data_IF_521680814716
#
_entry.id   IF_521680814716
#
_cell.length_a   1.000
_cell.length_b   1.000
_cell.length_c   1.000
_cell.angle_alpha   90.00
_cell.angle_beta   90.00
_cell.angle_gamma   90.00
#
_symmetry.space_group_name_H-M   'P 1'
#
loop_
_entity.id
_entity.type
_entity.pdbx_description
1 polymer ?
#
# COMPACT_ATOMS: atom_id res chain seq x y z
N UNK A 1 3.23 -20.84 2.01
CA UNK A 1 2.31 -19.76 1.32
C UNK A 1 2.19 -18.57 0.19
N UNK A 2 1.73 -18.44 -0.24
CA UNK A 2 1.80 -17.92 -1.97
C UNK A 2 1.94 -16.33 -1.45
N UNK A 3 3.21 -15.59 -2.14
CA UNK A 3 3.89 -14.36 -1.84
C UNK A 3 2.72 -13.43 -2.90
N UNK A 4 2.17 -12.01 -2.43
CA UNK A 4 1.87 -11.00 -3.50
C UNK A 4 2.78 -9.96 -3.49
N UNK A 5 2.25 -9.81 -5.01
CA UNK A 5 3.34 -8.13 -4.95
C UNK A 5 2.02 -7.01 -5.45
N UNK A 6 2.51 -6.57 -4.36
CA UNK A 6 1.49 -4.81 -4.17
C UNK A 6 2.01 -3.99 -4.82
N UNK A 7 1.36 -3.07 -5.28
CA UNK A 7 2.01 -1.65 -5.54
C UNK A 7 1.63 -0.93 -4.71
N UNK A 8 1.85 -0.29 -4.45
CA UNK A 8 1.38 0.87 -2.77
C UNK A 8 2.09 2.44 -3.71
N UNK A 9 0.89 3.17 -3.70
CA UNK A 9 1.36 5.09 -4.00
C UNK A 9 1.34 6.07 -2.80
N UNK A 10 1.89 6.77 -2.62
CA UNK A 10 2.15 7.62 -1.79
C UNK A 10 0.77 9.10 -2.01
N UNK A 11 0.09 9.10 -1.32
CA UNK A 11 -1.13 9.65 -1.42
C UNK A 11 -0.35 11.15 -1.62
N UNK A 12 -0.49 12.08 -2.57
CA UNK A 12 -0.03 13.39 -2.32
C UNK A 12 1.86 13.76 -3.11
N UNK A 13 2.27 12.47 -2.84
CA UNK A 13 3.76 12.58 -3.79
C UNK A 13 3.77 12.03 -4.79
N UNK A 14 3.02 11.39 -5.33
CA UNK A 14 3.37 10.23 -6.90
C UNK A 14 3.65 9.41 -6.69
N UNK A 15 4.95 9.06 -5.71
CA UNK A 15 5.42 8.00 -5.51
C UNK A 15 4.71 6.51 -5.63
N UNK A 16 5.58 5.96 -6.44
CA UNK A 16 4.78 4.60 -6.57
C UNK A 16 5.99 3.72 -6.64
N UNK A 17 6.03 2.22 -5.20
CA UNK A 17 6.96 1.38 -4.82
C UNK A 17 6.21 0.31 -4.62
N UNK A 18 6.74 -1.02 -4.80
CA UNK A 18 6.66 -2.78 -4.60
C UNK A 18 6.86 -2.91 -3.52
N UNK A 19 5.76 -4.04 -2.68
CA UNK A 19 5.87 -4.83 -1.64
C UNK A 19 5.51 -6.48 -1.99
N UNK A 20 5.87 -6.98 -1.38
CA UNK A 20 5.77 -8.53 -1.47
C UNK A 20 5.55 -9.05 0.09
N UNK A 21 4.23 -9.76 0.17
CA UNK A 21 3.97 -9.68 1.25
C UNK A 21 2.92 -11.39 1.29
N UNK A 22 2.96 -12.27 2.05
CA UNK A 22 2.12 -13.41 2.16
C UNK A 22 0.52 -12.96 1.72
N UNK A 23 -0.21 -13.49 1.31
CA UNK A 23 -1.51 -13.24 0.57
C UNK A 23 -2.65 -13.33 1.26
N UNK A 24 -2.35 -13.68 2.98
CA UNK A 24 -3.18 -14.16 3.90
C UNK A 24 -2.59 -13.10 4.73
N UNK A 25 -1.81 -12.36 4.70
CA UNK A 25 -1.29 -11.87 5.93
C UNK A 25 -2.09 -10.62 5.84
N UNK A 26 -2.06 -10.08 7.34
CA UNK A 26 -3.26 -9.37 8.07
C UNK A 26 -2.52 -7.56 7.39
N UNK A 27 -3.76 -6.89 7.35
CA UNK A 27 -3.22 -5.59 7.36
C UNK A 27 -2.17 -5.06 7.80
N UNK A 28 -2.02 -4.95 9.08
CA UNK A 28 -0.90 -4.31 10.14
C UNK A 28 0.42 -5.09 9.34
N UNK A 29 0.35 -6.66 9.23
CA UNK A 29 2.00 -6.76 8.51
C UNK A 29 2.30 -5.93 7.37
N UNK A 30 1.11 -5.75 6.40
CA UNK A 30 1.43 -4.70 5.10
C UNK A 30 1.40 -3.35 5.57
N UNK A 31 0.82 -2.62 6.58
CA UNK A 31 1.44 -1.28 7.27
C UNK A 31 2.93 -1.22 7.92
N UNK A 32 3.38 -2.09 8.76
CA UNK A 32 4.57 -2.53 8.71
C UNK A 32 5.52 -2.42 8.10
N UNK A 33 5.25 -3.65 6.64
CA UNK A 33 6.27 -3.20 5.46
C UNK A 33 6.38 -2.07 4.87
N UNK A 34 5.22 -1.47 4.71
CA UNK A 34 5.45 0.08 4.26
C UNK A 34 6.26 0.78 4.63
N UNK A 35 5.93 0.99 6.30
CA UNK A 35 6.39 1.84 7.45
C UNK A 35 8.09 1.69 7.18
N UNK A 36 8.36 0.22 6.77
CA UNK A 36 10.46 0.37 7.23
C UNK A 36 10.39 0.67 5.64
N UNK A 37 9.67 -0.10 4.52
CA UNK A 37 10.09 0.28 3.25
C UNK A 37 10.78 1.74 2.67
N UNK A 38 9.72 2.52 3.44
CA UNK A 38 9.82 4.40 3.20
C UNK A 38 10.98 4.60 3.89
N UNK A 39 11.19 3.76 5.12
CA UNK A 39 12.23 4.30 6.02
C UNK A 39 11.70 5.37 7.27
N UNK A 40 10.06 5.34 7.48
CA UNK A 40 9.26 6.27 7.69
C UNK A 40 9.80 6.22 9.87
N UNK A 41 10.25 4.65 10.11
CA UNK A 41 10.90 4.70 11.53
C UNK A 41 12.22 5.78 11.42
N UNK A 42 12.72 5.74 10.48
CA UNK A 42 14.29 7.27 10.65
C UNK A 42 13.58 9.20 10.39
N UNK A 43 12.01 8.83 10.23
CA UNK A 43 11.72 10.12 9.91
C UNK A 43 10.81 10.77 11.23
N UNK A 44 9.74 9.94 11.66
CA UNK A 44 8.53 9.91 12.53
C UNK A 44 8.67 8.78 13.64
N UNK A 45 7.54 9.06 14.69
CA UNK A 45 7.91 8.95 15.50
C UNK A 45 6.70 7.72 15.73
N UNK A 46 5.84 7.97 15.19
CA UNK A 46 4.43 7.48 14.80
C UNK A 46 4.31 5.53 14.78
N UNK A 47 3.64 4.87 15.32
CA UNK A 47 3.45 3.46 15.04
C UNK A 47 3.14 3.07 13.81
N UNK A 48 3.41 2.11 13.17
CA UNK A 48 3.02 1.44 11.62
C UNK A 48 1.61 1.21 11.55
N UNK A 49 0.81 1.21 12.59
CA UNK A 49 -0.66 1.40 12.89
C UNK A 49 -1.25 2.32 12.50
N UNK A 50 -0.66 3.36 12.50
CA UNK A 50 -1.29 4.83 12.45
C UNK A 50 -1.30 5.15 10.09
N UNK A 51 -0.65 4.25 9.76
CA UNK A 51 -0.36 4.50 8.52
C UNK A 51 -2.31 4.26 8.47
N UNK A 52 -2.76 5.01 7.33
CA UNK A 52 -4.46 4.93 6.74
C UNK A 52 -3.97 4.51 5.30
N UNK A 53 -4.68 3.16 5.11
CA UNK A 53 -3.91 2.76 3.27
C UNK A 53 -5.16 2.97 2.90
N UNK A 54 -5.53 3.10 1.13
CA UNK A 54 -6.36 2.93 0.34
C UNK A 54 -6.63 2.22 -0.69
N UNK A 55 -7.53 1.41 -1.11
CA UNK A 55 -7.51 0.49 -1.82
C UNK A 55 -7.59 1.20 -3.22
N UNK A 56 -7.01 1.56 -4.30
CA UNK A 56 -7.06 2.00 -5.77
C UNK A 56 -8.08 1.35 -6.51
N UNK A 57 -9.30 1.77 -6.22
CA UNK A 57 -10.34 1.04 -7.00
C UNK A 57 -9.96 1.42 -8.95
N UNK A 58 -9.61 0.59 -9.69
CA UNK A 58 -9.95 0.70 -11.29
C UNK A 58 -11.13 1.42 -11.62
N UNK A 59 -10.84 2.50 -11.89
CA UNK A 59 -12.29 3.28 -12.59
C UNK A 59 -13.25 1.56 -14.04
N UNK A 60 -13.95 1.18 -13.17
CA UNK A 60 -15.00 0.36 -14.75
C UNK A 60 -14.92 1.55 -15.67
N UNK A 61 -13.80 1.79 -16.85
CA UNK A 61 -14.39 2.13 -17.78
C UNK A 61 -16.60 2.28 -18.34
N UNK A 62 -16.74 3.12 -18.39
CA UNK A 62 -18.26 3.78 -18.87
C UNK A 62 -17.83 2.95 -20.34
N UNK A 63 -18.62 2.02 -20.67
CA UNK A 63 -18.76 1.68 -21.98
C UNK A 63 -19.41 3.00 -22.72
N UNK A 64 -19.14 4.05 -23.48
CA UNK A 64 -20.04 4.57 -24.52
C UNK A 64 -20.60 4.11 -25.15
N UNK A 65 -21.89 3.48 -24.92
CA UNK A 65 -22.62 2.94 -25.92
C UNK A 65 -23.68 4.28 -26.33
N UNK A 66 -23.20 5.05 -27.17
CA UNK A 66 -24.03 6.08 -27.51
C UNK A 66 -23.98 7.00 -29.16
#
# INVERSE_FOLDING_TARGET
MAKVKLFCGVYGEGSVFSIEIEHNAKVSALQEAIFYKQRYNHQYTFAPSRLTLYLARKKEGRRASG
#
